data_IF_814834658541
#
_entry.id   IF_814834658541
#
_cell.length_a   1.000
_cell.length_b   1.000
_cell.length_c   1.000
_cell.angle_alpha   90.00
_cell.angle_beta   90.00
_cell.angle_gamma   90.00
#
_symmetry.space_group_name_H-M   'P 1'
#
loop_
_entity.id
_entity.type
_entity.pdbx_description
1 polymer ?
#
# COMPACT_ATOMS: atom_id res chain seq x y z
N UNK A 1 17.46 -14.35 -1.32
CA UNK A 1 16.55 -13.37 -1.75
C UNK A 1 15.12 -14.24 -1.99
N UNK A 2 15.01 -15.48 -2.38
CA UNK A 2 13.73 -16.01 -2.46
C UNK A 2 13.70 -17.12 -1.43
N UNK A 3 12.12 -18.06 -0.94
CA UNK A 3 12.61 -19.00 -0.82
C UNK A 3 12.43 -20.39 -1.45
N UNK A 4 13.39 -21.28 -0.93
CA UNK A 4 13.25 -22.25 -1.86
C UNK A 4 12.40 -22.88 -2.18
N UNK A 5 11.08 -23.16 -0.84
CA UNK A 5 9.93 -23.94 -1.58
C UNK A 5 8.97 -23.48 -2.28
N UNK A 6 9.21 -22.04 -2.59
CA UNK A 6 7.69 -21.21 -3.54
C UNK A 6 8.59 -20.36 -4.70
N UNK A 7 10.01 -19.94 -4.51
CA UNK A 7 10.23 -18.94 -5.17
C UNK A 7 10.03 -17.76 -5.03
N UNK A 8 8.85 -17.42 -4.20
CA UNK A 8 8.51 -15.69 -3.80
C UNK A 8 10.19 -15.29 -2.92
N UNK A 9 9.65 -14.07 -2.82
CA UNK A 9 10.84 -13.29 -2.40
C UNK A 9 10.77 -13.18 -0.56
N UNK A 10 11.84 -13.55 0.34
CA UNK A 10 12.12 -13.95 1.08
C UNK A 10 11.92 -12.63 1.86
N UNK A 11 13.10 -11.59 1.27
CA UNK A 11 13.06 -9.73 1.37
C UNK A 11 11.83 -8.76 1.41
N UNK A 12 10.89 -9.21 1.52
CA UNK A 12 10.07 -8.20 1.48
C UNK A 12 9.35 -7.43 2.92
N UNK A 13 9.61 -5.97 2.67
CA UNK A 13 9.28 -5.72 3.64
C UNK A 13 7.97 -5.53 4.57
N UNK A 14 8.31 -5.30 6.02
CA UNK A 14 6.91 -5.27 6.58
C UNK A 14 6.56 -4.02 7.59
N UNK A 15 5.91 -4.14 8.27
CA UNK A 15 4.82 -3.61 9.24
C UNK A 15 5.34 -1.82 8.51
N UNK A 16 5.87 -0.83 9.35
CA UNK A 16 6.14 0.58 9.28
C UNK A 16 6.40 1.10 7.87
N UNK A 17 7.75 0.15 7.41
CA UNK A 17 7.91 0.29 6.14
C UNK A 17 6.71 -0.21 4.85
N UNK A 18 5.79 -0.96 5.32
CA UNK A 18 4.60 -0.82 4.59
C UNK A 18 3.61 0.04 4.58
N UNK A 19 3.60 0.11 5.83
CA UNK A 19 2.51 1.61 6.15
C UNK A 19 3.15 3.06 5.48
N UNK A 20 4.39 3.21 5.35
CA UNK A 20 5.07 4.34 5.23
C UNK A 20 4.86 4.72 3.86
N UNK A 21 5.00 3.69 2.93
CA UNK A 21 5.21 3.37 1.61
C UNK A 21 3.90 3.43 1.13
N UNK A 22 2.44 2.65 1.89
CA UNK A 22 1.07 2.80 1.43
C UNK A 22 0.72 4.40 1.70
N UNK A 23 0.99 4.89 2.36
CA UNK A 23 0.46 6.42 3.17
C UNK A 23 1.19 7.29 1.89
N UNK A 24 2.73 7.26 1.47
CA UNK A 24 3.14 7.94 0.37
C UNK A 24 2.81 7.88 -1.20
N UNK A 25 2.07 6.73 -1.12
CA UNK A 25 1.12 5.81 -2.92
C UNK A 25 -0.35 5.81 -3.13
N UNK A 26 -0.89 6.46 -1.58
CA UNK A 26 -1.71 6.49 -1.34
C UNK A 26 -2.82 7.30 -2.43
N UNK A 27 -3.81 7.84 -3.22
CA UNK A 27 -4.11 9.14 -3.98
C UNK A 27 -4.93 9.83 -3.10
N UNK A 28 -5.40 10.59 -3.05
CA UNK A 28 -5.94 11.65 -2.00
C UNK A 28 -6.90 12.65 -3.33
N UNK A 29 -8.38 12.97 -3.31
CA UNK A 29 -8.90 13.75 -3.94
C UNK A 29 -9.32 15.32 -3.19
N UNK A 30 -9.31 15.88 -4.14
CA UNK A 30 -8.87 17.42 -3.66
C UNK A 30 -7.41 17.26 -2.81
N UNK A 31 -6.25 17.15 -3.26
CA UNK A 31 -4.93 17.62 -2.77
C UNK A 31 -4.77 18.98 -3.29
N UNK A 32 -3.80 19.15 -2.11
CA UNK A 32 -2.34 20.24 -2.50
C UNK A 32 -1.92 20.21 -4.03
N UNK A 33 -2.56 20.67 -5.16
CA UNK A 33 -1.60 20.91 -6.14
C UNK A 33 -1.55 19.71 -7.24
N UNK A 34 -3.03 19.64 -6.87
CA UNK A 34 -3.67 18.53 -7.84
C UNK A 34 -3.98 18.86 -9.59
N UNK A 35 -4.18 18.53 -10.24
CA UNK A 35 -3.66 18.56 -11.61
C UNK A 35 -2.47 19.29 -12.10
N UNK A 36 -1.22 19.72 -11.61
CA UNK A 36 -0.68 20.51 -11.93
C UNK A 36 0.45 19.08 -12.42
N UNK A 37 1.18 20.31 -13.57
CA UNK A 37 2.14 19.47 -14.38
C UNK A 37 3.19 19.56 -14.13
N UNK A 38 4.57 18.84 -14.31
CA UNK A 38 5.81 18.84 -13.57
C UNK A 38 6.81 18.37 -15.37
N UNK A 39 7.37 19.46 -15.16
CA UNK A 39 8.93 19.07 -16.35
C UNK A 39 9.83 17.47 -15.86
N UNK A 40 10.24 17.51 -14.54
CA UNK A 40 11.24 16.53 -13.86
C UNK A 40 10.37 16.05 -13.00
N UNK A 41 11.80 14.89 -12.08
CA UNK A 41 11.15 14.34 -10.42
C UNK A 41 12.21 16.01 -9.49
N UNK A 42 13.21 16.54 -9.96
CA UNK A 42 13.88 17.42 -9.55
C UNK A 42 12.35 18.39 -8.96
N UNK A 43 12.06 18.80 -10.20
CA UNK A 43 10.86 20.03 -9.93
C UNK A 43 9.67 19.68 -8.95
N UNK A 44 8.95 18.56 -9.05
CA UNK A 44 8.01 17.57 -7.89
C UNK A 44 8.82 17.80 -6.77
N UNK A 45 10.29 17.62 -6.50
CA UNK A 45 10.78 17.47 -5.02
C UNK A 45 10.62 18.80 -4.82
N UNK A 46 11.06 19.66 -5.41
CA UNK A 46 10.78 20.73 -5.10
C UNK A 46 10.05 22.14 -4.81
N UNK A 47 8.63 21.19 -5.55
CA UNK A 47 7.54 21.78 -5.32
C UNK A 47 6.73 20.91 -3.46
N UNK A 48 7.46 19.76 -3.50
CA UNK A 48 6.85 19.52 -2.19
C UNK A 48 7.91 19.69 -1.27
N UNK A 49 9.10 20.24 -0.83
CA UNK A 49 10.10 20.55 -0.23
C UNK A 49 9.15 22.62 -0.06
N UNK A 50 9.18 23.26 -1.01
CA UNK A 50 8.27 24.31 -0.68
C UNK A 50 6.64 24.11 0.00
N UNK A 51 6.16 23.00 0.05
CA UNK A 51 4.99 22.27 0.91
C UNK A 51 3.50 23.13 -0.14
N UNK A 52 3.95 23.11 -1.63
CA UNK A 52 3.20 23.64 -2.71
C UNK A 52 1.84 22.57 -3.10
N UNK A 53 2.92 21.11 -3.59
CA UNK A 53 1.86 20.29 -3.04
C UNK A 53 1.68 19.09 -2.25
N UNK A 54 0.63 18.07 -2.15
CA UNK A 54 1.06 17.04 -0.84
C UNK A 54 1.16 15.97 -1.96
N UNK A 55 1.72 14.66 -1.38
CA UNK A 55 2.22 13.70 -1.16
C UNK A 55 1.28 12.35 -1.93
N UNK A 56 0.15 13.16 -1.67
CA UNK A 56 -1.26 12.29 -2.37
C UNK A 56 -2.04 12.91 -3.32
N UNK A 57 -1.20 13.86 -3.90
CA UNK A 57 -1.93 14.67 -4.98
C UNK A 57 -1.67 13.98 -6.52
N UNK A 58 -2.88 14.11 -7.17
CA UNK A 58 -2.53 13.39 -8.41
C UNK A 58 -2.30 14.87 -9.66
N UNK A 59 -0.44 14.09 -10.23
CA UNK A 59 0.50 15.22 -10.90
C UNK A 59 0.47 14.56 -11.97
N UNK A 60 0.79 15.05 -13.18
CA UNK A 60 1.37 14.84 -14.64
C UNK A 60 2.39 15.08 -14.49
N UNK A 61 3.52 14.06 -14.59
CA UNK A 61 5.04 14.44 -14.65
C UNK A 61 5.45 13.69 -15.74
N UNK A 62 6.71 14.56 -16.31
CA UNK A 62 7.46 13.96 -17.11
C UNK A 62 8.29 12.85 -16.99
N UNK A 63 8.39 11.25 -17.60
CA UNK A 63 9.36 10.53 -17.02
C UNK A 63 10.33 10.14 -17.50
N UNK A 64 11.30 9.80 -17.72
CA UNK A 64 12.02 8.85 -18.54
C UNK A 64 12.31 7.14 -18.17
N UNK A 65 11.30 6.45 -18.82
CA UNK A 65 11.77 4.88 -18.13
C UNK A 65 12.80 4.19 -19.31
N UNK A 66 13.63 3.42 -19.02
CA UNK A 66 14.19 2.94 -19.77
C UNK A 66 13.64 1.17 -19.81
N UNK A 67 13.21 0.86 -21.04
CA UNK A 67 13.18 -0.44 -21.59
C UNK A 67 14.34 -0.88 -21.71
N UNK A 68 14.44 -2.91 -21.65
CA UNK A 68 15.23 -3.22 -22.08
C UNK A 68 15.12 -4.08 -23.33
N UNK A 69 15.60 -3.66 -24.36
CA UNK A 69 15.47 -4.03 -25.79
C UNK A 69 16.07 -5.59 -26.07
N UNK A 70 14.88 -6.58 -26.18
CA UNK A 70 15.48 -7.81 -26.08
C UNK A 70 16.32 -8.74 -27.32
N UNK A 71 16.36 -7.69 -28.01
CA UNK A 71 17.84 -8.01 -29.38
C UNK A 71 18.70 -7.35 -29.64
N UNK A 72 19.14 -6.52 -28.55
CA UNK A 72 20.16 -6.04 -27.77
C UNK A 72 21.20 -6.09 -27.06
N UNK A 73 20.15 -6.23 -26.23
CA UNK A 73 20.56 -6.17 -24.35
C UNK A 73 20.40 -4.92 -23.98
N UNK A 74 20.29 -3.85 -24.74
CA UNK A 74 20.75 -2.25 -24.09
C UNK A 74 19.33 -2.09 -23.77
N UNK A 75 19.71 -0.83 -22.91
CA UNK A 75 18.12 0.18 -22.49
C UNK A 75 17.80 1.28 -23.73
N UNK A 76 16.77 1.50 -23.89
CA UNK A 76 16.29 2.65 -24.61
C UNK A 76 15.55 3.17 -23.35
N UNK A 77 16.12 4.76 -23.59
CA UNK A 77 15.29 5.46 -23.01
C UNK A 77 13.37 5.94 -23.72
N UNK A 78 12.41 5.94 -22.73
CA UNK A 78 11.28 6.68 -23.56
C UNK A 78 11.08 7.72 -22.85
N UNK A 79 10.86 8.52 -22.96
CA UNK A 79 10.30 9.85 -22.34
C UNK A 79 8.44 9.84 -22.43
N UNK A 80 8.02 9.86 -21.39
CA UNK A 80 6.50 10.03 -21.49
C UNK A 80 5.92 10.91 -20.41
N UNK A 81 4.78 11.49 -20.52
CA UNK A 81 3.83 12.02 -19.55
C UNK A 81 3.33 10.97 -19.09
N UNK A 82 3.22 11.08 -17.65
CA UNK A 82 2.32 10.03 -16.73
C UNK A 82 1.47 10.58 -16.04
N UNK A 83 0.15 10.30 -15.71
CA UNK A 83 -0.69 10.73 -14.64
C UNK A 83 -0.03 10.16 -13.27
N UNK A 84 -0.02 10.33 -12.05
CA UNK A 84 0.71 9.69 -10.95
C UNK A 84 0.60 10.15 -9.90
N UNK A 85 0.85 10.18 -8.65
CA UNK A 85 0.69 11.21 -7.71
C UNK A 85 2.30 11.80 -7.10
N UNK A 86 2.44 12.34 -6.42
CA UNK A 86 3.59 13.06 -5.90
C UNK A 86 4.87 12.14 -5.17
N UNK A 87 4.26 11.22 -4.15
CA UNK A 87 4.50 9.98 -3.24
C UNK A 87 5.18 9.07 -4.70
N UNK A 88 4.09 8.89 -5.23
CA UNK A 88 4.78 7.81 -6.41
C UNK A 88 5.69 8.12 -7.34
N UNK A 89 5.62 9.53 -7.84
CA UNK A 89 7.09 10.24 -8.88
C UNK A 89 8.30 10.32 -8.03
N UNK A 90 8.28 10.37 -6.68
CA UNK A 90 9.31 10.44 -5.91
C UNK A 90 9.83 9.01 -5.85
N UNK A 91 9.32 8.19 -5.69
CA UNK A 91 9.64 6.58 -5.62
C UNK A 91 10.00 6.42 -6.80
N UNK A 92 9.93 6.69 -7.75
CA UNK A 92 10.21 6.05 -9.23
C UNK A 92 11.99 6.46 -9.39
N UNK A 93 12.76 6.97 -8.82
CA UNK A 93 13.99 7.44 -8.57
C UNK A 93 14.93 6.20 -8.19
N UNK A 94 14.02 5.08 -6.80
CA UNK A 94 14.83 4.24 -6.81
C UNK A 94 14.62 2.64 -7.91
N UNK A 95 13.76 3.05 -8.82
CA UNK A 95 13.57 1.84 -9.61
C UNK A 95 14.69 1.59 -10.76
N UNK A 96 14.95 0.22 -10.63
CA UNK A 96 16.17 -0.30 -11.64
C UNK A 96 15.69 -0.03 -12.31
N UNK A 97 16.90 0.06 -13.58
CA UNK A 97 16.49 0.00 -14.84
C UNK A 97 16.31 -1.09 -15.67
N UNK A 98 14.93 -1.53 -16.38
CA UNK A 98 14.32 -2.02 -16.87
C UNK A 98 13.06 -2.27 -16.44
N UNK A 99 12.56 -1.78 -15.27
CA UNK A 99 11.58 -1.70 -14.44
C UNK A 99 10.34 -1.11 -14.79
N UNK A 100 9.42 -1.17 -15.71
CA UNK A 100 8.37 -0.23 -15.87
C UNK A 100 7.77 0.55 -14.93
N UNK A 101 7.42 1.89 -14.89
CA UNK A 101 6.80 2.61 -13.85
C UNK A 101 5.40 2.27 -13.19
N UNK A 102 4.72 1.91 -14.44
CA UNK A 102 3.24 0.59 -13.94
C UNK A 102 3.30 -0.03 -13.20
N UNK A 103 4.57 -0.83 -12.70
CA UNK A 103 4.49 -1.81 -11.68
C UNK A 103 4.55 -1.08 -10.19
N UNK A 104 4.42 0.12 -10.26
CA UNK A 104 4.79 1.05 -9.15
C UNK A 104 3.67 2.37 -8.94
N UNK A 105 3.22 2.73 -10.53
CA UNK A 105 1.88 3.42 -10.29
C UNK A 105 0.66 2.88 -9.91
N UNK A 106 0.57 2.45 -8.30
CA UNK A 106 -0.33 2.28 -7.52
C UNK A 106 -0.09 2.36 -6.14
N UNK A 107 -1.42 1.86 -5.00
CA UNK A 107 -1.10 1.92 -3.72
C UNK A 107 -0.20 0.72 -3.55
N UNK A 108 1.09 1.02 -2.86
CA UNK A 108 1.63 -0.25 -2.50
C UNK A 108 1.42 -1.10 -1.28
N UNK A 109 0.37 -1.87 -1.43
CA UNK A 109 0.16 -2.49 -0.38
C UNK A 109 1.47 -3.78 -0.53
N UNK A 110 1.54 -4.89 0.67
CA UNK A 110 2.43 -5.34 0.75
C UNK A 110 2.46 -7.11 0.23
N UNK A 111 1.29 -7.12 -0.84
CA UNK A 111 1.31 -7.94 -1.84
C UNK A 111 1.68 -7.57 -2.84
N UNK A 112 1.70 -6.33 -2.89
CA UNK A 112 2.15 -5.00 -4.66
C UNK A 112 3.66 -5.02 -4.63
N UNK A 113 4.27 -4.90 -3.23
CA UNK A 113 5.57 -4.77 -2.57
C UNK A 113 6.08 -6.04 -2.82
N UNK A 114 5.75 -7.36 -2.51
CA UNK A 114 6.31 -8.42 -2.69
C UNK A 114 6.07 -8.57 -4.28
N UNK A 115 5.05 -8.52 -5.10
CA UNK A 115 5.11 -8.65 -6.90
C UNK A 115 6.41 -7.89 -7.15
N UNK A 116 6.62 -6.61 -6.72
CA UNK A 116 7.19 -5.82 -7.36
C UNK A 116 8.87 -6.16 -7.22
N UNK A 117 9.21 -6.64 -5.91
CA UNK A 117 10.35 -7.34 -5.95
C UNK A 117 10.77 -8.64 -7.05
N UNK A 118 9.74 -9.56 -6.82
CA UNK A 118 9.56 -10.76 -8.05
C UNK A 118 9.83 -10.22 -9.16
N UNK A 119 9.32 -9.13 -9.39
CA UNK A 119 9.22 -8.76 -10.85
C UNK A 119 10.60 -8.02 -11.13
N UNK A 120 11.37 -7.01 -10.42
CA UNK A 120 12.65 -6.83 -10.43
C UNK A 120 13.15 -7.46 -10.02
N UNK A 121 13.97 -9.01 -9.59
CA UNK A 121 14.53 -10.08 -9.92
C UNK A 121 14.26 -11.10 -10.97
N UNK A 122 13.33 -11.05 -11.61
CA UNK A 122 13.06 -11.62 -12.57
C UNK A 122 13.43 -10.90 -14.26
N UNK A 123 13.43 -10.24 -14.03
CA UNK A 123 13.56 -8.25 -15.34
C UNK A 123 15.27 -7.74 -14.99
N UNK A 124 15.60 -7.47 -13.83
CA UNK A 124 16.83 -6.91 -13.56
C UNK A 124 17.85 -7.58 -12.64
N UNK A 125 17.87 -8.88 -12.56
CA UNK A 125 18.37 -9.63 -11.56
C UNK A 125 19.08 -9.14 -10.38
N UNK A 126 19.54 -10.23 -9.88
CA UNK A 126 19.88 -10.69 -8.27
C UNK A 126 20.38 -9.19 -7.63
N UNK A 127 21.38 -8.44 -8.39
CA UNK A 127 22.52 -6.83 -7.83
C UNK A 127 21.32 -5.67 -7.76
N UNK A 128 20.71 -5.72 -8.76
CA UNK A 128 19.79 -4.44 -8.78
C UNK A 128 18.46 -4.62 -8.05
N UNK A 129 17.84 -5.77 -7.48
CA UNK A 129 17.20 -6.73 -6.88
C UNK A 129 17.49 -6.13 -5.05
N UNK A 130 18.68 -6.50 -4.79
CA UNK A 130 19.01 -6.75 -3.45
C UNK A 130 19.09 -4.31 -3.30
N UNK A 131 19.96 -3.91 -4.02
CA UNK A 131 19.77 -2.52 -4.54
C UNK A 131 18.38 -2.05 -4.13
N UNK A 132 17.82 -2.48 -4.90
CA UNK A 132 16.28 -1.59 -4.98
C UNK A 132 15.65 -1.97 -3.67
N UNK A 133 15.91 -3.65 -3.10
CA UNK A 133 15.21 -3.54 -1.94
C UNK A 133 15.66 -2.75 -0.33
N UNK A 134 16.66 -2.68 -0.65
CA UNK A 134 17.54 -1.90 0.84
C UNK A 134 17.30 -0.17 0.49
N UNK A 135 16.91 0.41 -1.30
CA UNK A 135 16.52 1.96 -1.02
C UNK A 135 14.75 2.25 -0.80
N UNK A 136 14.27 0.65 -1.38
CA UNK A 136 12.65 1.19 -0.84
C UNK A 136 12.58 0.97 1.02
N UNK A 137 13.44 -0.28 1.51
CA UNK A 137 13.74 -0.17 2.79
C UNK A 137 13.60 1.37 3.52
N UNK A 138 14.67 2.11 3.30
CA UNK A 138 15.33 3.49 3.58
C UNK A 138 14.17 4.62 3.19
N UNK A 139 13.00 4.35 1.93
CA UNK A 139 12.34 5.33 1.46
C UNK A 139 11.24 5.14 2.34
N UNK A 140 11.14 3.58 2.28
CA UNK A 140 9.88 3.29 3.64
C UNK A 140 9.98 3.80 5.05
N UNK A 141 11.07 3.54 5.55
CA UNK A 141 11.24 3.79 6.74
C UNK A 141 10.92 6.05 7.13
N UNK A 142 11.58 6.64 5.51
CA UNK A 142 11.88 7.71 5.85
C UNK A 142 10.17 8.71 5.61
N UNK A 143 9.66 7.58 4.78
CA UNK A 143 8.74 8.09 4.49
C UNK A 143 7.31 7.69 6.20
N UNK A 144 7.38 7.30 6.36
CA UNK A 144 6.61 6.68 7.47
C UNK A 144 6.79 7.35 8.62
N UNK A 145 7.97 7.62 8.82
CA UNK A 145 8.70 8.74 10.09
C UNK A 145 7.57 10.44 9.75
N UNK A 146 8.19 10.79 8.29
CA UNK A 146 6.89 11.31 8.40
C UNK A 146 5.94 11.84 8.16
N UNK A 147 5.37 10.68 7.99
CA UNK A 147 3.42 10.76 8.26
C UNK A 147 3.22 11.08 9.45
N UNK A 148 4.27 10.73 10.63
CA UNK A 148 3.77 10.83 11.55
C UNK A 148 2.89 10.35 12.32
N UNK A 149 2.33 8.92 11.68
CA UNK A 149 1.42 7.85 11.67
C UNK A 149 1.10 7.77 13.07
N UNK A 150 0.28 7.99 14.07
CA UNK A 150 -0.14 7.34 15.69
C UNK A 150 -1.36 6.88 15.54
N UNK A 151 -1.47 6.20 16.85
CA UNK A 151 -3.25 5.81 17.04
C UNK A 151 -3.20 6.44 18.57
N UNK A 152 -4.63 6.33 18.48
CA UNK A 152 -5.78 7.22 20.06
C UNK A 152 -6.49 6.41 20.03
N UNK A 153 -6.94 6.41 21.12
CA UNK A 153 -8.26 5.93 21.59
C UNK A 153 -9.42 6.41 20.71
N UNK A 154 -9.61 7.30 20.63
CA UNK A 154 -10.51 7.76 19.62
C UNK A 154 -10.37 7.46 17.77
N UNK A 155 -9.78 7.00 17.37
CA UNK A 155 -9.42 6.47 16.15
C UNK A 155 -10.25 4.59 16.35
N UNK A 156 -10.72 3.93 17.27
CA UNK A 156 -11.56 3.32 17.76
C UNK A 156 -12.73 3.12 17.76
N UNK A 157 -13.44 3.67 16.38
CA UNK A 157 -14.99 4.22 15.82
C UNK A 157 -15.88 2.76 16.75
N UNK A 158 -16.34 2.85 17.49
CA UNK A 158 -17.74 1.88 17.81
C UNK A 158 -18.39 1.91 17.13
N UNK A 159 -19.53 1.22 16.60
CA UNK A 159 -20.58 1.47 15.36
C UNK A 159 -21.80 1.89 16.38
N UNK A 160 -22.77 3.12 15.96
CA UNK A 160 -23.82 2.93 16.73
C UNK A 160 -25.02 1.91 16.75
N UNK A 161 -24.77 0.53 15.98
CA UNK A 161 -25.97 0.06 16.03
C UNK A 161 -25.67 -1.22 16.54
N UNK A 162 -24.08 -1.48 17.30
CA UNK A 162 -23.41 -1.78 18.48
C UNK A 162 -24.55 -2.07 19.86
N UNK A 163 -25.32 -1.12 20.40
CA UNK A 163 -26.28 -1.68 21.32
C UNK A 163 -27.60 -2.79 21.13
N UNK A 164 -27.46 -1.81 19.65
CA UNK A 164 -29.34 -2.68 18.98
C UNK A 164 -28.81 -4.05 18.39
N UNK A 165 -27.96 -4.16 18.27
CA UNK A 165 -27.51 -5.65 17.66
C UNK A 165 -27.37 -6.43 19.12
N UNK A 166 -26.48 -6.09 19.77
CA UNK A 166 -26.55 -6.59 21.19
C UNK A 166 -27.71 -6.95 21.61
N UNK A 167 -28.55 -6.06 21.84
CA UNK A 167 -29.97 -6.10 22.81
C UNK A 167 -30.91 -6.88 21.99
N UNK A 168 -31.22 -7.29 20.40
CA UNK A 168 -31.63 -8.14 19.71
C UNK A 168 -31.24 -9.85 20.12
N UNK A 169 -29.70 -9.68 20.18
CA UNK A 169 -29.32 -10.92 20.47
C UNK A 169 -29.50 -11.49 21.93
N UNK A 170 -29.34 -10.48 22.79
CA UNK A 170 -29.88 -10.96 24.62
C UNK A 170 -31.62 -11.05 24.67
N UNK A 171 -32.48 -10.34 23.91
CA UNK A 171 -33.38 -10.34 23.43
C UNK A 171 -33.99 -12.03 23.27
N UNK A 172 -33.70 -12.83 22.16
CA UNK A 172 -33.39 -14.00 21.61
C UNK A 172 -32.60 -15.09 22.96
N UNK A 173 -31.70 -14.92 22.81
CA UNK A 173 -31.25 -15.52 24.16
C UNK A 173 -32.23 -15.71 25.49
N UNK A 174 -32.65 -15.05 25.74
CA UNK A 174 -34.10 -14.53 26.65
C UNK A 174 -35.19 -15.73 26.06
N UNK A 175 -35.46 -15.52 25.10
CA UNK A 175 -36.45 -16.32 24.11
C UNK A 175 -36.06 -17.79 24.79
N UNK A 176 -34.96 -18.43 23.68
CA UNK A 176 -34.51 -19.56 24.36
C UNK A 176 -34.15 -19.92 25.56
N UNK A 177 -34.04 -19.48 26.67
CA UNK A 177 -34.11 -19.39 27.94
C UNK A 177 -35.34 -19.66 28.42
N UNK A 178 -36.59 -18.96 28.31
CA UNK A 178 -37.52 -18.85 28.59
C UNK A 178 -38.42 -20.55 27.90
N UNK A 179 -38.33 -21.07 26.76
CA UNK A 179 -38.18 -22.14 25.87
C UNK A 179 -37.80 -23.59 26.86
N UNK A 180 -36.60 -23.19 27.49
CA UNK A 180 -36.04 -24.10 28.08
C UNK A 180 -36.92 -24.07 29.41
N UNK A 181 -37.14 -23.10 30.16
CA UNK A 181 -37.68 -22.87 31.81
C UNK A 181 -38.77 -24.12 31.23
N UNK A 182 -39.47 -23.62 30.30
CA UNK A 182 -41.28 -24.33 29.85
C UNK A 182 -41.30 -25.76 29.70
N UNK A 183 -39.60 -26.15 29.53
CA UNK A 183 -39.37 -27.99 28.94
C UNK A 183 -39.59 -27.44 27.23
N UNK A 184 -39.91 -27.07 26.78
CA UNK A 184 -39.91 -27.00 24.88
C UNK A 184 -38.77 -27.25 24.44
N UNK A 185 -37.59 -26.88 25.02
CA UNK A 185 -36.09 -27.44 24.37
C UNK A 185 -35.21 -28.10 25.37
N UNK A 186 -34.18 -28.92 24.93
CA UNK A 186 -33.77 -29.56 25.60
C UNK A 186 -32.00 -28.74 26.18
N UNK A 187 -31.10 -28.77 26.87
CA UNK A 187 -30.07 -28.13 27.86
C UNK A 187 -29.08 -28.34 26.76
N UNK A 188 -29.20 -29.48 25.74
CA UNK A 188 -28.40 -29.75 24.80
C UNK A 188 -28.24 -28.66 23.24
N UNK A 189 -30.07 -28.44 23.16
CA UNK A 189 -30.38 -27.79 21.75
C UNK A 189 -30.32 -26.44 22.31
N UNK A 190 -30.52 -25.94 23.89
CA UNK A 190 -30.16 -24.73 24.14
C UNK A 190 -28.79 -24.01 24.15
N UNK A 191 -28.15 -24.61 24.73
CA UNK A 191 -26.41 -24.75 24.34
C UNK A 191 -26.10 -24.31 22.88
N UNK A 192 -26.51 -24.87 22.36
CA UNK A 192 -26.68 -24.64 20.63
C UNK A 192 -26.99 -23.45 20.01
N UNK A 193 -27.91 -23.13 20.69
CA UNK A 193 -28.87 -21.88 19.95
C UNK A 193 -28.34 -20.31 20.74
N UNK A 194 -27.62 -20.71 21.89
CA UNK A 194 -27.11 -19.44 22.50
C UNK A 194 -25.57 -19.16 21.50
#
# INVERSE_FOLDING_TARGET
VLFPASGEPSIVPSQDVVLGLYHATRERINGKGEGMVFADIGEVQRALDAGQVELAAKINVRMTEWTKNKATGEFEPETKIVETTVGRALLSEILPKGLPFSNMNKALKKKEISKLINTSFRKCGLKATVVFADKLLQNGFRLSTHAGISIAIGDMLVPPQKPEIIGRAEAEVKEIQQQYVSGLVTSGERYNKV
#
